data_IF_811093907787
#
_entry.id   IF_811093907787
#
_cell.length_a   1.000
_cell.length_b   1.000
_cell.length_c   1.000
_cell.angle_alpha   90.00
_cell.angle_beta   90.00
_cell.angle_gamma   90.00
#
_symmetry.space_group_name_H-M   'P 1'
#
loop_
_entity.id
_entity.type
_entity.pdbx_description
1 polymer ?
#
# COMPACT_ATOMS: atom_id res chain seq x y z
N UNK A 1 20.01 13.53 -14.07
CA UNK A 1 20.77 15.16 -13.39
C UNK A 1 19.49 15.66 -12.85
N UNK A 2 18.52 16.06 -14.08
CA UNK A 2 17.16 16.86 -14.02
C UNK A 2 17.19 17.10 -12.59
N UNK A 3 16.16 15.20 -11.73
CA UNK A 3 16.13 14.82 -10.41
C UNK A 3 16.76 15.56 -9.42
N UNK A 4 17.74 15.35 -9.50
CA UNK A 4 18.89 15.98 -8.74
C UNK A 4 18.98 17.71 -8.61
N UNK A 5 18.53 18.47 -9.76
CA UNK A 5 18.62 19.86 -9.87
C UNK A 5 17.37 20.09 -8.97
N UNK A 6 16.36 19.50 -9.35
CA UNK A 6 14.82 19.64 -8.64
C UNK A 6 15.25 19.15 -6.77
N UNK A 7 16.09 18.49 -6.61
CA UNK A 7 16.42 18.01 -5.45
C UNK A 7 17.19 19.27 -4.61
N UNK A 8 18.27 19.74 -5.29
CA UNK A 8 19.28 21.04 -4.68
C UNK A 8 18.48 21.93 -4.72
N UNK A 9 17.18 22.61 -5.67
CA UNK A 9 16.53 23.22 -5.65
C UNK A 9 15.37 23.24 -4.36
N UNK A 10 15.06 22.83 -4.58
CA UNK A 10 13.31 21.85 -3.56
C UNK A 10 14.20 22.45 -1.96
N UNK A 11 15.94 21.24 -1.33
CA UNK A 11 16.26 21.76 -0.62
C UNK A 11 17.17 23.22 -0.06
N UNK A 12 17.24 24.02 -1.22
CA UNK A 12 18.11 24.70 -1.18
C UNK A 12 19.33 24.58 -0.76
N UNK A 13 19.88 23.27 -1.72
CA UNK A 13 21.54 22.66 -0.94
C UNK A 13 22.30 24.05 -2.21
N UNK A 14 21.85 24.90 -2.31
CA UNK A 14 22.75 25.96 -3.24
C UNK A 14 24.23 25.91 -2.82
N UNK A 15 25.20 26.15 -3.90
CA UNK A 15 26.69 26.55 -3.55
C UNK A 15 26.73 28.21 -2.56
N UNK A 16 27.86 28.26 -1.78
CA UNK A 16 28.04 29.10 -0.99
C UNK A 16 28.52 30.46 -2.18
N UNK A 17 28.44 30.41 -3.53
CA UNK A 17 28.61 31.14 -4.29
C UNK A 17 27.09 31.96 -4.07
N UNK A 18 26.88 33.25 -4.13
CA UNK A 18 25.59 33.78 -4.66
C UNK A 18 24.86 33.46 -6.10
N UNK A 19 23.76 33.06 -6.27
CA UNK A 19 23.35 32.79 -7.35
C UNK A 19 23.04 34.05 -8.18
N UNK A 20 23.30 34.49 -9.27
CA UNK A 20 23.04 35.09 -10.48
C UNK A 20 22.42 34.92 -11.64
N UNK A 21 21.72 35.53 -12.46
CA UNK A 21 21.06 35.47 -13.85
C UNK A 21 22.28 35.70 -14.52
N UNK A 22 21.73 35.01 -15.69
CA UNK A 22 22.40 35.26 -16.89
C UNK A 22 23.34 36.50 -16.81
N UNK A 23 22.41 37.29 -16.79
CA UNK A 23 22.15 38.78 -17.09
C UNK A 23 23.27 39.68 -15.59
N UNK A 24 23.37 38.80 -14.85
CA UNK A 24 24.73 39.26 -13.52
C UNK A 24 23.72 39.48 -12.31
N UNK A 25 22.19 39.42 -12.57
CA UNK A 25 21.40 40.00 -11.15
C UNK A 25 21.72 39.42 -10.20
N UNK A 26 21.76 39.93 -9.00
CA UNK A 26 22.02 38.82 -7.72
C UNK A 26 20.53 38.14 -7.51
N UNK A 27 20.59 36.44 -7.42
CA UNK A 27 18.84 36.22 -7.03
C UNK A 27 19.25 35.29 -5.36
N UNK A 28 18.18 36.02 -5.15
CA UNK A 28 17.73 35.42 -3.88
C UNK A 28 16.69 34.39 -3.77
N UNK A 29 16.56 33.00 -3.08
CA UNK A 29 15.40 32.04 -2.62
C UNK A 29 14.99 31.99 -1.40
N UNK A 30 13.84 32.45 -1.30
CA UNK A 30 13.31 32.82 0.10
C UNK A 30 12.48 32.13 0.18
N UNK A 31 11.64 31.40 -0.89
CA UNK A 31 10.90 30.11 -1.19
C UNK A 31 11.02 29.50 -2.15
N UNK A 32 11.17 27.89 -1.96
CA UNK A 32 11.51 27.16 -3.71
C UNK A 32 10.00 27.11 -4.15
N UNK A 33 8.94 27.24 -3.70
CA UNK A 33 7.58 26.61 -3.79
C UNK A 33 7.18 25.40 -3.21
N UNK A 34 5.96 24.96 -4.35
CA UNK A 34 5.45 23.77 -4.26
C UNK A 34 5.73 22.69 -5.27
N UNK A 35 6.52 21.47 -5.17
CA UNK A 35 7.47 20.88 -5.63
C UNK A 35 5.58 19.94 -6.59
N UNK A 36 5.43 20.36 -7.93
CA UNK A 36 4.33 19.87 -8.68
C UNK A 36 4.58 18.37 -9.36
N UNK A 37 3.97 17.36 -9.50
CA UNK A 37 4.30 16.04 -9.70
C UNK A 37 3.35 15.72 -11.17
N UNK A 38 2.53 16.68 -11.38
CA UNK A 38 1.52 16.95 -12.97
C UNK A 38 1.69 17.67 -13.93
N UNK A 39 1.22 17.83 -14.88
CA UNK A 39 1.67 18.79 -15.51
C UNK A 39 1.80 19.98 -15.85
N UNK A 40 2.66 21.01 -16.14
CA UNK A 40 2.39 22.26 -15.97
C UNK A 40 4.30 22.48 -15.01
N UNK A 41 4.65 23.70 -14.59
CA UNK A 41 5.88 23.87 -14.16
C UNK A 41 6.13 22.80 -12.62
N UNK A 42 7.27 23.14 -12.52
CA UNK A 42 7.92 21.99 -11.76
C UNK A 42 7.52 22.41 -9.93
N UNK A 43 7.53 23.75 -10.18
CA UNK A 43 7.26 24.04 -8.79
C UNK A 43 6.65 25.59 -8.89
N UNK A 44 5.44 25.45 -7.94
CA UNK A 44 4.51 26.37 -7.67
C UNK A 44 4.52 27.32 -6.72
N UNK A 45 4.63 28.83 -6.69
CA UNK A 45 3.98 29.71 -5.96
C UNK A 45 5.84 29.50 -5.46
N UNK A 46 6.93 29.69 -5.86
CA UNK A 46 7.92 30.31 -5.64
C UNK A 46 8.20 31.74 -5.33
N UNK A 47 8.87 32.19 -4.27
CA UNK A 47 9.44 33.57 -4.07
C UNK A 47 10.81 33.78 -4.26
N UNK A 48 11.27 34.32 -5.26
CA UNK A 48 12.32 34.54 -5.58
C UNK A 48 12.73 35.90 -5.85
N UNK A 49 13.68 36.32 -5.01
CA UNK A 49 14.34 38.09 -5.55
C UNK A 49 15.15 38.23 -6.18
N UNK A 50 15.13 39.13 -7.47
CA UNK A 50 16.18 38.78 -8.97
C UNK A 50 16.23 40.34 -8.63
N UNK A 51 17.48 41.04 -8.59
CA UNK A 51 17.97 42.47 -8.57
C UNK A 51 17.79 43.05 -7.61
N UNK A 52 17.01 42.80 -6.39
CA UNK A 52 16.49 43.30 -5.58
C UNK A 52 14.58 43.50 -5.74
N UNK A 53 14.26 42.88 -6.51
CA UNK A 53 12.68 42.74 -6.80
C UNK A 53 12.18 41.62 -6.41
N UNK A 54 11.23 41.72 -5.78
CA UNK A 54 10.39 40.20 -4.86
C UNK A 54 9.55 39.94 -6.34
N UNK A 55 10.24 38.63 -6.67
CA UNK A 55 8.68 37.79 -7.52
C UNK A 55 7.96 36.89 -6.94
N UNK A 56 6.75 36.45 -7.34
CA UNK A 56 6.07 35.74 -7.07
C UNK A 56 5.80 34.71 -8.12
N UNK A 57 6.01 33.51 -8.34
CA UNK A 57 5.38 32.71 -9.51
C UNK A 57 6.16 31.31 -9.29
N UNK A 58 6.05 30.83 -10.46
CA UNK A 58 6.19 29.16 -11.33
C UNK A 58 7.81 29.30 -11.16
N UNK A 59 8.74 27.68 -10.91
CA UNK A 59 9.83 27.73 -11.49
C UNK A 59 9.62 26.46 -12.16
N UNK A 60 10.78 26.69 -13.50
CA UNK A 60 10.85 25.60 -14.49
C UNK A 60 12.77 25.46 -14.55
N UNK A 61 13.12 24.16 -13.93
CA UNK A 61 13.95 22.89 -13.86
C UNK A 61 14.60 22.02 -15.02
N UNK A 62 15.22 22.71 -15.86
CA UNK A 62 15.90 21.40 -17.10
C UNK A 62 17.39 21.41 -16.63
N UNK A 63 17.80 20.33 -17.35
CA UNK A 63 19.41 19.74 -17.78
C UNK A 63 20.14 21.56 -18.47
N UNK A 64 19.32 21.00 -19.62
CA UNK A 64 19.59 22.31 -20.29
C UNK A 64 18.71 23.54 -20.66
N UNK A 65 19.35 24.94 -20.84
CA UNK A 65 17.94 25.97 -21.35
C UNK A 65 17.51 25.72 -22.54
N UNK A 66 18.30 24.73 -23.42
CA UNK A 66 17.68 24.23 -24.84
C UNK A 66 16.38 23.04 -24.88
N UNK A 67 16.48 22.67 -23.67
CA UNK A 67 15.61 21.58 -23.28
C UNK A 67 13.77 22.10 -23.22
N UNK A 68 13.62 23.57 -22.65
CA UNK A 68 12.54 24.33 -23.12
C UNK A 68 11.95 24.51 -24.43
N UNK A 69 12.53 24.49 -25.48
CA UNK A 69 11.81 24.43 -26.86
C UNK A 69 11.79 22.49 -27.58
N UNK A 70 12.31 21.98 -26.58
CA UNK A 70 12.04 20.45 -26.90
C UNK A 70 10.86 19.71 -26.16
N UNK A 71 10.74 20.57 -24.86
CA UNK A 71 9.58 20.20 -24.48
C UNK A 71 8.10 21.15 -24.50
N UNK A 72 8.05 22.19 -25.71
CA UNK A 72 7.60 22.88 -26.01
C UNK A 72 6.61 24.19 -25.36
N UNK A 73 7.54 24.57 -24.13
CA UNK A 73 7.01 25.31 -23.44
C UNK A 73 6.54 26.60 -23.53
N UNK A 74 7.35 26.98 -25.09
CA UNK A 74 6.81 28.43 -25.32
C UNK A 74 5.82 28.74 -26.23
N UNK A 75 4.95 27.02 -26.38
CA UNK A 75 3.69 27.36 -26.56
C UNK A 75 2.37 27.05 -26.12
N UNK A 76 2.94 26.53 -24.42
CA UNK A 76 2.15 26.52 -23.61
C UNK A 76 1.63 27.52 -22.58
N UNK A 77 0.37 28.17 -22.51
CA UNK A 77 0.01 28.98 -21.73
C UNK A 77 0.48 28.81 -20.32
N UNK A 78 0.24 27.72 -19.90
CA UNK A 78 0.93 26.91 -18.39
C UNK A 78 1.99 27.73 -17.74
N UNK A 79 2.81 27.72 -18.55
CA UNK A 79 4.54 28.62 -18.39
C UNK A 79 4.26 29.99 -18.35
N UNK A 80 3.23 30.68 -18.97
CA UNK A 80 3.36 31.99 -18.69
C UNK A 80 3.90 32.88 -17.87
N UNK A 81 3.38 32.18 -16.05
CA UNK A 81 3.44 32.38 -15.10
C UNK A 81 5.07 32.05 -14.61
N UNK A 82 6.03 31.30 -15.17
CA UNK A 82 7.37 31.08 -15.17
C UNK A 82 7.99 32.49 -14.65
N UNK A 83 8.41 32.79 -13.33
CA UNK A 83 9.39 33.70 -12.81
C UNK A 83 10.82 33.25 -13.18
N UNK A 84 11.15 32.41 -13.60
CA UNK A 84 12.37 31.99 -13.09
C UNK A 84 12.95 30.24 -14.18
N UNK A 85 13.82 30.21 -14.92
CA UNK A 85 14.09 29.00 -15.06
C UNK A 85 15.44 28.76 -14.89
N UNK A 86 15.64 27.55 -14.23
CA UNK A 86 16.40 26.93 -13.57
C UNK A 86 17.36 25.66 -14.23
N UNK A 87 18.73 26.08 -15.10
CA UNK A 87 19.50 25.16 -15.85
C UNK A 87 20.75 24.44 -14.96
N UNK A 88 21.20 23.51 -15.23
CA UNK A 88 22.44 23.13 -15.27
C UNK A 88 23.48 23.29 -16.36
N UNK A 89 23.26 23.80 -17.21
CA UNK A 89 23.65 24.50 -18.31
C UNK A 89 22.79 25.64 -19.06
N UNK A 90 23.31 26.91 -19.11
CA UNK A 90 22.40 27.92 -20.44
C UNK A 90 22.90 28.08 -21.00
N UNK A 91 22.84 26.87 -22.60
CA UNK A 91 23.28 27.28 -23.68
C UNK A 91 22.40 28.00 -24.70
N UNK A 92 20.98 28.55 -24.18
CA UNK A 92 19.94 29.28 -24.75
C UNK A 92 18.99 30.13 -23.97
N UNK A 93 18.64 31.14 -25.06
CA UNK A 93 17.60 32.35 -24.41
C UNK A 93 16.46 31.74 -24.56
N UNK A 94 15.54 31.37 -23.40
CA UNK A 94 13.82 31.41 -22.98
C UNK A 94 13.09 32.49 -23.46
N UNK A 95 11.98 32.24 -24.00
CA UNK A 95 10.81 32.96 -23.61
C UNK A 95 9.27 32.13 -24.02
N UNK A 96 8.71 33.07 -22.94
CA UNK A 96 7.15 32.47 -22.49
C UNK A 96 6.49 32.02 -24.00
N UNK A 97 5.29 31.88 -24.46
CA UNK A 97 4.32 32.12 -25.60
C UNK A 97 3.85 33.41 -25.30
N UNK A 98 4.00 34.15 -24.58
CA UNK A 98 4.10 35.70 -24.62
C UNK A 98 4.87 36.63 -25.22
N UNK A 99 6.31 35.93 -25.27
CA UNK A 99 7.40 36.34 -25.99
C UNK A 99 8.59 37.16 -24.55
N UNK A 100 8.05 37.66 -23.18
CA UNK A 100 8.86 37.49 -22.63
C UNK A 100 10.04 36.61 -21.94
N UNK A 101 11.14 37.01 -22.52
CA UNK A 101 12.15 36.53 -21.87
C UNK A 101 12.63 36.31 -20.39
N UNK A 102 12.76 34.82 -19.81
CA UNK A 102 12.94 34.46 -18.78
C UNK A 102 14.21 35.04 -18.04
N UNK A 103 14.33 35.40 -16.78
CA UNK A 103 15.45 35.16 -16.27
C UNK A 103 15.83 34.01 -16.31
N UNK A 104 17.52 33.45 -16.60
CA UNK A 104 17.63 32.34 -16.22
C UNK A 104 19.10 32.01 -14.62
N UNK A 105 19.00 30.96 -14.43
CA UNK A 105 20.32 30.81 -13.46
C UNK A 105 20.83 29.20 -13.97
N UNK A 106 22.33 29.08 -13.63
CA UNK A 106 22.71 27.85 -13.47
C UNK A 106 22.83 27.63 -12.30
N UNK A 107 22.55 26.29 -12.10
CA UNK A 107 22.02 25.70 -10.28
C UNK A 107 22.79 24.49 -10.74
N UNK A 108 24.56 24.07 -10.30
CA UNK A 108 25.36 23.15 -9.84
C UNK A 108 24.63 22.36 -8.91
N UNK A 109 24.82 20.82 -8.64
CA UNK A 109 24.97 19.98 -8.02
C UNK A 109 25.70 20.00 -7.25
N UNK A 110 25.68 19.84 -6.02
CA UNK A 110 27.15 20.12 -5.33
C UNK A 110 27.67 18.85 -5.18
N UNK A 111 29.28 18.79 -4.91
CA UNK A 111 29.84 17.13 -5.44
C UNK A 111 29.42 16.11 -4.81
N UNK A 112 29.63 16.85 -3.41
CA UNK A 112 29.03 15.83 -2.05
C UNK A 112 27.67 15.17 -2.74
N UNK A 113 26.58 16.04 -3.12
CA UNK A 113 25.54 15.16 -3.65
C UNK A 113 25.16 14.57 -4.05
N UNK A 114 25.58 14.53 -5.57
CA UNK A 114 26.06 13.76 -6.48
C UNK A 114 27.12 12.20 -5.95
N UNK A 115 27.83 12.59 -5.22
CA UNK A 115 28.83 11.18 -5.15
C UNK A 115 27.66 10.43 -4.01
N UNK A 116 27.05 11.26 -2.83
CA UNK A 116 26.52 10.31 -1.89
C UNK A 116 25.43 10.13 -2.74
N UNK A 117 24.43 10.53 -3.85
CA UNK A 117 23.72 9.92 -4.20
C UNK A 117 23.90 8.54 -5.66
N UNK A 118 24.56 9.00 -5.68
CA UNK A 118 25.58 7.54 -6.65
C UNK A 118 25.97 6.34 -6.04
N UNK A 119 26.36 6.97 -4.99
CA UNK A 119 26.72 5.75 -3.86
C UNK A 119 25.20 5.12 -3.21
N UNK A 120 24.43 6.37 -3.49
CA UNK A 120 23.11 5.39 -2.40
C UNK A 120 22.30 3.87 -3.75
N UNK A 121 22.54 4.77 -5.14
CA UNK A 121 22.50 3.85 -6.64
C UNK A 121 22.85 2.58 -6.27
N UNK A 122 24.55 2.43 -6.59
CA UNK A 122 25.32 1.77 -6.54
C UNK A 122 25.13 0.37 -5.37
N UNK A 123 24.74 0.99 -4.20
CA UNK A 123 24.97 -0.12 -3.23
C UNK A 123 23.78 -1.24 -3.65
N UNK A 124 25.05 -2.69 -2.95
CA UNK A 124 24.21 -3.64 -2.88
C UNK A 124 23.98 -3.95 -1.32
N UNK A 125 24.35 -3.35 -0.47
CA UNK A 125 23.92 -3.03 0.96
C UNK A 125 22.60 -2.46 0.69
N UNK A 126 21.41 -3.65 1.31
CA UNK A 126 20.30 -3.21 1.99
C UNK A 126 19.83 -2.74 3.37
N UNK A 127 19.24 -1.74 3.43
CA UNK A 127 18.90 -0.67 2.72
C UNK A 127 19.93 0.05 2.30
N UNK A 128 20.50 0.66 1.45
CA UNK A 128 21.46 1.47 1.03
C UNK A 128 22.09 2.76 1.52
N UNK A 129 21.19 3.10 2.71
CA UNK A 129 21.44 4.36 3.76
C UNK A 129 21.76 3.66 5.01
N UNK A 130 21.93 2.23 5.40
CA UNK A 130 21.93 1.46 6.87
C UNK A 130 23.01 2.18 7.53
N UNK A 131 24.05 2.72 6.99
CA UNK A 131 25.35 3.25 7.62
C UNK A 131 25.35 4.04 8.31
N UNK A 132 24.13 5.12 8.00
CA UNK A 132 23.48 6.71 8.66
C UNK A 132 22.41 6.06 9.74
N UNK A 133 21.60 5.29 9.36
CA UNK A 133 20.48 4.94 10.73
C UNK A 133 20.49 5.01 11.95
N UNK A 134 21.92 4.25 12.66
CA UNK A 134 21.86 4.95 13.72
C UNK A 134 22.32 6.17 14.38
N UNK A 135 23.24 6.79 13.40
CA UNK A 135 22.65 8.27 14.11
C UNK A 135 21.94 9.16 13.71
N UNK A 136 20.91 9.04 13.25
CA UNK A 136 19.68 9.61 13.29
C UNK A 136 19.14 10.29 14.28
N UNK A 137 18.57 11.65 14.30
CA UNK A 137 18.02 11.57 15.90
C UNK A 137 16.68 11.12 15.87
N UNK A 138 16.42 10.69 16.78
CA UNK A 138 14.98 10.06 17.38
C UNK A 138 13.80 10.80 17.05
N UNK A 139 13.99 12.22 16.72
CA UNK A 139 12.72 13.13 16.59
C UNK A 139 12.86 13.21 14.88
N UNK A 140 13.15 13.04 13.94
CA UNK A 140 13.72 12.91 12.58
C UNK A 140 13.08 11.27 12.21
N UNK A 141 13.24 10.12 12.89
CA UNK A 141 12.73 8.94 12.88
C UNK A 141 11.73 9.03 13.01
N UNK A 142 10.77 9.10 14.08
CA UNK A 142 9.18 9.65 14.49
C UNK A 142 8.54 10.01 13.84
N UNK A 143 9.36 11.23 13.56
CA UNK A 143 8.38 11.89 12.35
C UNK A 143 8.43 11.43 10.99
N UNK A 144 9.02 10.67 10.53
CA UNK A 144 9.47 10.17 9.81
C UNK A 144 8.07 9.16 9.58
N UNK A 145 8.32 8.11 10.26
CA UNK A 145 7.58 6.82 10.48
C UNK A 145 5.97 7.05 10.42
N UNK A 146 5.98 8.27 11.42
CA UNK A 146 4.14 8.56 10.88
C UNK A 146 3.99 8.98 9.80
N UNK A 147 4.67 10.22 9.24
CA UNK A 147 3.50 10.06 7.54
C UNK A 147 3.85 9.18 6.84
N UNK A 148 4.77 7.83 7.09
CA UNK A 148 5.16 7.00 6.36
C UNK A 148 3.74 5.32 6.59
N UNK A 149 3.30 6.01 8.39
CA UNK A 149 2.09 5.19 8.78
C UNK A 149 0.82 5.81 8.18
N UNK A 150 0.51 6.99 7.65
CA UNK A 150 -0.06 7.85 6.81
C UNK A 150 -0.41 7.35 5.82
N UNK A 151 0.82 7.85 5.10
CA UNK A 151 1.14 7.33 3.28
C UNK A 151 0.26 5.70 3.29
N UNK A 152 0.62 5.33 4.15
CA UNK A 152 0.40 3.29 4.04
C UNK A 152 -1.12 3.27 4.28
N UNK A 153 -1.72 4.14 5.25
CA UNK A 153 -3.26 3.76 5.25
C UNK A 153 -3.69 4.26 4.12
N UNK A 154 -3.23 5.71 3.35
CA UNK A 154 -4.09 6.57 2.41
C UNK A 154 -4.08 5.58 0.86
N UNK A 155 -2.67 4.73 0.84
CA UNK A 155 -2.68 3.93 -0.14
C UNK A 155 -3.48 2.75 -0.51
N UNK A 156 -3.96 1.81 1.45
CA UNK A 156 -4.53 0.54 1.36
C UNK A 156 -5.71 1.31 1.49
N UNK A 157 -6.84 2.77 1.67
CA UNK A 157 -7.76 3.50 1.50
C UNK A 157 -8.09 3.32 -0.23
N UNK A 158 -7.44 3.72 -1.24
CA UNK A 158 -7.44 3.87 -2.28
C UNK A 158 -7.89 2.11 -2.60
N UNK A 159 -6.86 1.00 -2.28
CA UNK A 159 -7.59 0.36 -2.94
C UNK A 159 -8.51 -0.60 -2.29
N UNK A 160 -9.25 -0.05 -1.07
CA UNK A 160 -10.82 -0.40 -0.39
C UNK A 160 -11.71 0.25 -0.95
N UNK A 161 -11.28 1.84 -1.51
CA UNK A 161 -12.10 2.75 -2.21
C UNK A 161 -12.56 1.83 -3.96
N UNK A 162 -11.31 1.55 -4.36
CA UNK A 162 -11.29 0.78 -5.75
C UNK A 162 -12.23 -0.81 -5.74
N UNK A 163 -12.07 -1.14 -4.34
CA UNK A 163 -13.23 -2.60 -4.41
C UNK A 163 -14.55 -2.37 -3.87
N UNK A 164 -14.86 -1.06 -3.42
CA UNK A 164 -16.29 -0.36 -3.16
C UNK A 164 -17.04 -0.37 -4.61
N UNK A 165 -16.02 0.37 -5.58
CA UNK A 165 -16.59 0.51 -6.78
C UNK A 165 -16.51 -0.12 -7.66
N UNK A 166 -16.20 -1.16 -7.04
CA UNK A 166 -16.22 -2.27 -7.94
C UNK A 166 -17.67 -3.63 -7.72
N UNK A 167 -18.00 -3.12 -6.26
CA UNK A 167 -18.82 -3.63 -5.89
C UNK A 167 -20.27 -2.68 -5.97
N UNK A 168 -20.73 -2.04 -7.07
CA UNK A 168 -21.09 -1.20 -6.75
C UNK A 168 -21.60 0.21 -5.97
N UNK A 169 -20.71 0.26 -5.21
CA UNK A 169 -20.90 1.37 -3.93
C UNK A 169 -21.05 0.52 -2.79
N UNK A 170 -21.33 -0.60 -2.57
CA UNK A 170 -21.40 -1.49 -1.25
C UNK A 170 -20.09 -1.34 0.12
N UNK A 171 -19.86 -0.39 0.95
CA UNK A 171 -19.13 -1.00 1.90
C UNK A 171 -18.85 -2.38 2.33
N UNK A 172 -20.04 -3.04 2.44
CA UNK A 172 -20.22 -3.95 3.39
C UNK A 172 -19.14 -4.87 2.64
N UNK A 173 -19.74 -5.22 0.71
CA UNK A 173 -19.14 -6.04 0.21
C UNK A 173 -17.61 -5.53 -0.17
N UNK A 174 -17.35 -4.98 -0.16
CA UNK A 174 -15.82 -4.33 -0.13
C UNK A 174 -15.11 -4.71 1.12
N UNK A 175 -15.43 -4.53 2.18
CA UNK A 175 -15.04 -5.43 3.61
C UNK A 175 -15.21 -6.42 3.34
N UNK A 176 -16.26 -7.42 2.95
CA UNK A 176 -16.02 -8.74 3.05
C UNK A 176 -14.63 -9.19 1.78
N UNK A 177 -14.36 -8.61 0.87
CA UNK A 177 -13.65 -8.73 -0.18
C UNK A 177 -12.36 -8.54 0.28
N UNK A 178 -12.08 -6.97 0.75
CA UNK A 178 -10.70 -7.42 1.91
C UNK A 178 -10.58 -7.56 3.07
N UNK A 179 -11.16 -8.26 3.50
CA UNK A 179 -10.89 -9.70 4.58
C UNK A 179 -10.67 -10.58 3.93
N UNK A 180 -11.69 -11.15 3.05
CA UNK A 180 -11.06 -12.49 2.07
C UNK A 180 -10.16 -12.20 1.34
N UNK A 181 -9.38 -11.30 0.67
CA UNK A 181 -7.96 -10.68 0.44
C UNK A 181 -6.96 -11.24 1.52
N UNK A 182 -7.22 -11.03 2.60
CA UNK A 182 -6.42 -11.08 3.57
C UNK A 182 -6.07 -12.27 4.36
N UNK A 183 -7.41 -12.67 4.44
CA UNK A 183 -7.53 -14.39 4.46
C UNK A 183 -6.31 -15.18 3.46
N UNK A 184 -5.97 -15.11 2.10
CA UNK A 184 -5.37 -15.73 1.50
C UNK A 184 -3.64 -15.60 2.23
N UNK A 185 -3.70 -14.79 3.41
CA UNK A 185 -1.78 -14.36 4.11
C UNK A 185 -0.80 -14.08 2.90
N UNK A 186 -1.33 -13.16 1.83
CA UNK A 186 -0.07 -13.03 0.68
C UNK A 186 -0.51 -14.13 -0.38
N UNK A 187 0.28 -15.27 0.07
CA UNK A 187 0.36 -16.45 -0.92
C UNK A 187 -1.20 -16.56 -1.58
N UNK A 188 -2.18 -16.55 -1.00
CA UNK A 188 -3.67 -16.89 -1.95
C UNK A 188 -4.68 -15.80 -1.75
N UNK A 189 -4.12 -14.19 -1.69
CA UNK A 189 -4.66 -13.14 -1.50
C UNK A 189 -5.32 -12.67 -2.62
N UNK A 190 -5.03 -12.70 -3.68
CA UNK A 190 -5.46 -12.62 -4.90
C UNK A 190 -6.58 -13.38 -5.67
N UNK A 191 -6.83 -14.80 -5.32
CA UNK A 191 -7.16 -15.97 -5.36
C UNK A 191 -8.26 -15.83 -4.57
N UNK A 192 -8.24 -15.34 -3.26
CA UNK A 192 -9.53 -14.92 -2.26
C UNK A 192 -9.96 -14.08 -2.90
N UNK A 193 -9.01 -12.36 -3.06
CA UNK A 193 -10.01 -11.87 -3.90
C UNK A 193 -11.40 -11.38 -4.99
N UNK A 194 -10.78 -12.50 -6.03
CA UNK A 194 -11.25 -13.02 -7.35
C UNK A 194 -12.53 -13.89 -6.64
N UNK A 195 -12.27 -14.67 -5.80
CA UNK A 195 -13.47 -15.91 -5.38
C UNK A 195 -14.47 -14.94 -4.44
N UNK A 196 -14.08 -14.01 -3.68
CA UNK A 196 -14.83 -13.26 -2.76
C UNK A 196 -15.87 -12.30 -3.76
N UNK A 197 -15.27 -11.34 -5.27
CA UNK A 197 -15.90 -10.61 -6.05
C UNK A 197 -17.11 -11.63 -7.06
N UNK A 198 -16.89 -13.20 -6.71
CA UNK A 198 -17.57 -13.59 -7.67
C UNK A 198 -18.69 -14.15 -6.44
N UNK A 199 -18.84 -14.42 -5.28
CA UNK A 199 -19.67 -14.20 -4.29
C UNK A 199 -20.97 -13.91 -4.17
N UNK A 200 -21.93 -13.92 -5.03
CA UNK A 200 -23.33 -13.38 -4.61
C UNK A 200 -23.66 -13.28 -2.90
N UNK A 201 -23.01 -12.30 -2.27
CA UNK A 201 -23.61 -12.07 -0.91
C UNK A 201 -24.89 -11.89 -0.51
N UNK A 202 -26.01 -11.35 -1.10
CA UNK A 202 -26.90 -11.00 -0.81
C UNK A 202 -27.99 -12.84 -0.66
N UNK A 203 -27.35 -13.19 -1.96
CA UNK A 203 -28.07 -14.93 -2.36
C UNK A 203 -27.32 -15.40 -1.09
N UNK A 204 -26.15 -15.43 -0.70
CA UNK A 204 -25.68 -16.29 0.42
C UNK A 204 -26.33 -15.91 2.22
N UNK A 205 -26.75 -14.46 1.86
CA UNK A 205 -27.52 -13.97 3.27
C UNK A 205 -28.62 -14.36 3.26
N UNK A 206 -29.47 -14.80 2.18
CA UNK A 206 -30.62 -15.74 2.06
C UNK A 206 -30.49 -17.06 3.12
N UNK A 207 -29.38 -17.63 3.15
CA UNK A 207 -29.25 -19.36 3.54
C UNK A 207 -28.22 -18.95 4.69
N UNK A 208 -27.83 -18.30 5.89
CA UNK A 208 -27.60 -17.75 6.39
C UNK A 208 -27.90 -19.25 7.89
N UNK A 209 -28.82 -19.16 7.82
CA UNK A 209 -29.49 -20.03 8.85
C UNK A 209 -28.75 -21.38 8.67
N UNK A 210 -28.44 -22.10 7.61
CA UNK A 210 -27.65 -23.13 7.10
C UNK A 210 -26.42 -23.03 6.89
N UNK A 211 -25.64 -23.28 7.94
CA UNK A 211 -23.80 -23.20 7.29
C UNK A 211 -23.64 -24.14 6.46
N UNK A 212 -24.39 -25.02 6.23
CA UNK A 212 -24.05 -26.46 5.43
C UNK A 212 -24.21 -25.64 3.89
N UNK A 213 -25.39 -25.28 4.13
CA UNK A 213 -25.34 -24.12 2.89
C UNK A 213 -24.13 -22.95 2.29
N UNK A 214 -24.17 -22.33 3.10
CA UNK A 214 -23.37 -21.57 3.19
C UNK A 214 -22.28 -21.69 2.87
N UNK A 215 -21.52 -23.14 3.38
CA UNK A 215 -19.98 -24.18 3.18
C UNK A 215 -20.16 -24.21 1.60
N UNK A 216 -21.18 -24.93 1.42
CA UNK A 216 -21.49 -25.47 -0.45
C UNK A 216 -21.35 -24.10 -0.60
N UNK A 217 -22.01 -22.92 -1.24
CA UNK A 217 -21.76 -21.81 -1.96
C UNK A 217 -20.49 -21.63 -1.59
N UNK A 218 -19.59 -21.47 -0.48
CA UNK A 218 -18.21 -20.90 -0.34
C UNK A 218 -17.27 -21.88 -1.18
N UNK A 219 -16.78 -23.37 -0.62
CA UNK A 219 -16.40 -23.98 -1.26
C UNK A 219 -16.70 -24.43 -2.75
N UNK A 220 -17.95 -24.28 -3.25
CA UNK A 220 -18.31 -24.47 -4.24
C UNK A 220 -17.72 -23.22 -5.75
N UNK A 221 -17.98 -21.86 -5.00
CA UNK A 221 -17.58 -21.10 -5.65
C UNK A 221 -16.31 -20.83 -5.73
N UNK A 222 -15.10 -21.60 -5.12
CA UNK A 222 -14.23 -21.36 -5.08
C UNK A 222 -13.76 -22.50 -5.77
N UNK A 223 -14.20 -23.09 -6.73
CA UNK A 223 -14.34 -24.61 -7.84
C UNK A 223 -13.50 -25.47 -7.43
N UNK A 224 -13.58 -25.60 -5.72
CA UNK A 224 -13.04 -26.89 -4.84
C UNK A 224 -13.89 -28.20 -4.50
N UNK A 225 -15.53 -28.03 -4.95
CA UNK A 225 -16.00 -28.92 -5.36
C UNK A 225 -15.75 -29.55 -6.45
N UNK A 226 -14.83 -29.84 -7.25
CA UNK A 226 -15.13 -30.15 -8.69
C UNK A 226 -13.82 -31.38 -8.64
N UNK A 227 -13.72 -32.50 -8.89
CA UNK A 227 -13.18 -33.74 -8.66
C UNK A 227 -11.88 -33.43 -8.79
N UNK A 228 -11.81 -32.51 -10.33
CA UNK A 228 -10.25 -32.31 -10.83
C UNK A 228 -9.54 -31.73 -9.46
N UNK A 229 -9.89 -30.70 -8.64
CA UNK A 229 -9.67 -29.63 -7.59
C UNK A 229 -8.72 -31.11 -6.62
N UNK A 230 -9.28 -32.24 -6.90
CA UNK A 230 -8.74 -33.22 -5.56
C UNK A 230 -7.88 -34.12 -6.11
N UNK A 231 -6.66 -34.28 -5.39
CA UNK A 231 -5.31 -35.40 -5.94
C UNK A 231 -6.20 -36.23 -6.33
N UNK A 232 -5.54 -36.74 -7.15
CA UNK A 232 -5.91 -38.03 -8.42
C UNK A 232 -5.64 -39.36 -6.95
N UNK A 233 -4.45 -39.16 -6.29
CA UNK A 233 -4.31 -40.35 -5.49
C UNK A 233 -5.95 -40.62 -4.07
N UNK A 234 -6.18 -39.30 -3.88
CA UNK A 234 -7.84 -39.02 -3.04
C UNK A 234 -8.90 -39.35 -3.79
N UNK A 235 -8.97 -39.38 -4.96
CA UNK A 235 -10.71 -39.00 -5.81
C UNK A 235 -11.25 -39.98 -5.10
N UNK A 236 -11.34 -41.46 -4.87
CA UNK A 236 -11.89 -42.88 -4.87
C UNK A 236 -12.02 -42.44 -3.22
N UNK A 237 -11.45 -42.35 -2.09
CA UNK A 237 -11.77 -42.11 -1.18
C UNK A 237 -12.86 -40.81 -0.87
N UNK A 238 -12.34 -39.33 -1.66
CA UNK A 238 -13.40 -38.56 -1.82
C UNK A 238 -14.61 -38.65 -2.44
N UNK A 239 -14.92 -39.32 -3.23
CA UNK A 239 -16.55 -40.46 -3.56
C UNK A 239 -16.84 -41.46 -2.85
N UNK A 240 -16.28 -41.82 -1.82
CA UNK A 240 -16.72 -42.49 -1.38
C UNK A 240 -17.03 -42.01 0.13
N UNK A 241 -16.83 -41.07 0.38
CA UNK A 241 -16.90 -39.51 1.17
C UNK A 241 -18.27 -38.73 1.12
N UNK A 242 -19.16 -39.32 1.68
CA UNK A 242 -20.80 -39.09 2.30
C UNK A 242 -20.59 -37.21 2.31
N UNK A 243 -19.73 -36.40 2.55
CA UNK A 243 -19.86 -35.13 2.63
C UNK A 243 -19.36 -34.26 1.66
N UNK A 244 -18.30 -34.92 0.92
CA UNK A 244 -18.12 -34.22 -0.39
C UNK A 244 -19.40 -34.02 -1.30
N UNK A 245 -19.83 -35.40 -1.74
CA UNK A 245 -20.61 -35.58 -2.37
C UNK A 245 -22.31 -34.86 -1.84
N UNK A 246 -22.78 -34.40 -0.76
CA UNK A 246 -23.46 -33.40 -0.55
C UNK A 246 -23.22 -32.49 -0.19
N UNK A 247 -22.40 -31.96 -0.55
CA UNK A 247 -21.78 -30.13 -0.48
C UNK A 247 -21.98 -30.18 -1.80
N UNK A 248 -21.76 -31.04 -3.20
CA UNK A 248 -21.26 -31.53 -4.58
C UNK A 248 -22.66 -30.73 -4.66
N UNK A 249 -23.71 -31.97 -4.71
CA UNK A 249 -24.70 -32.06 -4.73
C UNK A 249 -25.75 -30.85 -4.26
N UNK A 250 -25.94 -30.34 -3.23
CA UNK A 250 -26.26 -28.53 -2.52
C UNK A 250 -25.83 -27.32 -3.33
N UNK A 251 -24.31 -27.76 -3.54
CA UNK A 251 -24.08 -26.44 -4.35
C UNK A 251 -24.91 -26.75 -6.25
N UNK A 252 -24.55 -27.67 -6.55
CA UNK A 252 -25.01 -27.43 -7.77
C UNK A 252 -26.87 -27.12 -7.95
N UNK A 253 -27.31 -27.51 -7.04
CA UNK A 253 -28.83 -26.89 -6.52
C UNK A 253 -28.43 -25.42 -6.94
N UNK A 254 -28.22 -25.08 -5.98
CA UNK A 254 -27.33 -23.72 -5.62
C UNK A 254 -27.16 -22.88 -6.84
N UNK A 255 -26.44 -23.28 -7.32
CA UNK A 255 -25.51 -23.37 -8.32
C UNK A 255 -26.73 -22.80 -9.95
N UNK A 256 -27.32 -23.38 -10.12
CA UNK A 256 -28.37 -23.54 -11.17
C UNK A 256 -29.72 -22.56 -10.58
N UNK A 257 -29.29 -22.40 -9.49
CA UNK A 257 -30.92 -21.35 -8.29
C UNK A 257 -30.61 -19.78 -8.61
N UNK A 258 -29.18 -19.60 -8.65
CA UNK A 258 -28.80 -18.42 -8.67
C UNK A 258 -27.76 -17.71 -9.55
N UNK A 259 -27.58 -18.61 -10.70
CA UNK A 259 -26.81 -18.64 -12.11
C UNK A 259 -25.32 -18.13 -11.64
N UNK A 260 -24.67 -19.29 -10.58
CA UNK A 260 -23.62 -19.33 -9.93
C UNK A 260 -22.41 -19.27 -11.15
N UNK A 261 -21.34 -18.84 -10.79
CA UNK A 261 -20.41 -19.21 -11.70
C UNK A 261 -18.43 -19.60 -10.64
N UNK A 262 -18.48 -20.81 -10.96
CA UNK A 262 -16.87 -20.79 -9.62
C UNK A 262 -15.87 -20.26 -10.45
N UNK A 263 -14.82 -19.44 -9.81
CA UNK A 263 -13.15 -19.12 -9.85
C UNK A 263 -13.10 -20.96 -10.46
N UNK A 264 -11.48 -20.61 -11.40
CA UNK A 264 -11.27 -21.45 -11.51
C UNK A 264 -10.56 -22.59 -9.92
N UNK A 265 -9.97 -23.13 -10.22
CA UNK A 265 -9.58 -23.93 -8.99
C UNK A 265 -7.61 -23.96 -8.87
N UNK A 266 -7.45 -23.93 -10.46
CA UNK A 266 -5.62 -23.47 -10.11
C UNK A 266 -5.46 -22.30 -10.02
N UNK A 267 -6.09 -21.23 -9.56
CA UNK A 267 -6.23 -20.19 -8.83
C UNK A 267 -4.95 -20.42 -7.22
N UNK A 268 -5.78 -21.37 -6.41
CA UNK A 268 -5.37 -22.22 -5.49
C UNK A 268 -3.87 -22.42 -5.25
N UNK A 269 -2.99 -21.80 -4.52
CA UNK A 269 -1.92 -22.40 -4.66
C UNK A 269 -1.39 -23.00 -2.79
N UNK A 270 -1.15 -24.41 -2.88
CA UNK A 270 -0.88 -25.24 -1.72
C UNK A 270 0.42 -25.21 -1.07
N UNK A 271 1.05 -25.09 -2.47
CA UNK A 271 2.53 -25.82 -2.31
C UNK A 271 3.15 -24.11 -1.11
N UNK A 272 4.10 -24.90 -0.49
CA UNK A 272 4.78 -24.21 0.75
C UNK A 272 4.03 -23.78 1.82
N UNK A 273 2.81 -24.13 2.00
CA UNK A 273 1.57 -23.54 2.79
C UNK A 273 1.44 -25.25 3.99
N UNK A 274 1.81 -24.39 5.33
CA UNK A 274 0.94 -25.73 6.64
C UNK A 274 -0.33 -25.56 5.98
N UNK A 275 -0.91 -27.05 5.97
CA UNK A 275 -2.31 -27.41 6.00
C UNK A 275 -3.01 -26.57 6.54
N UNK A 276 -2.91 -26.41 7.80
CA UNK A 276 -3.54 -25.16 8.67
C UNK A 276 -4.21 -23.99 7.60
N UNK A 277 -3.34 -23.51 6.91
CA UNK A 277 -3.40 -22.36 6.12
C UNK A 277 -4.22 -22.79 4.09
N UNK A 278 -4.25 -24.20 4.25
CA UNK A 278 -4.97 -24.40 3.10
C UNK A 278 -6.32 -23.64 2.79
N UNK A 279 -6.57 -23.35 1.43
CA UNK A 279 -7.29 -22.46 1.07
C UNK A 279 -8.89 -23.06 1.87
N UNK A 280 -9.16 -24.37 2.06
CA UNK A 280 -10.42 -25.24 2.05
C UNK A 280 -10.49 -24.61 3.57
N UNK A 281 -9.77 -24.57 4.46
CA UNK A 281 -9.80 -24.36 6.45
C UNK A 281 -10.26 -22.88 5.72
N UNK A 282 -9.46 -21.81 4.80
CA UNK A 282 -9.68 -20.88 5.87
C UNK A 282 -10.99 -20.10 4.89
N UNK A 283 -11.34 -20.33 4.08
CA UNK A 283 -13.08 -20.86 3.27
C UNK A 283 -13.82 -21.34 4.26
N UNK A 284 -13.98 -22.15 4.75
CA UNK A 284 -14.59 -22.69 5.85
C UNK A 284 -14.82 -21.70 7.23
N UNK A 285 -13.61 -21.31 7.77
CA UNK A 285 -13.74 -20.24 8.69
C UNK A 285 -14.61 -19.04 8.33
N UNK A 286 -14.34 -18.47 6.95
CA UNK A 286 -14.81 -17.30 6.26
C UNK A 286 -16.71 -17.76 6.58
N UNK A 287 -16.90 -19.20 5.89
CA UNK A 287 -18.55 -19.28 5.70
C UNK A 287 -19.07 -19.34 7.11
N UNK A 288 -18.23 -19.74 7.90
CA UNK A 288 -18.98 -19.57 9.41
C UNK A 288 -19.02 -18.39 9.76
N UNK A 289 -17.96 -17.21 9.92
CA UNK A 289 -18.20 -16.22 10.26
C UNK A 289 -19.48 -15.69 9.81
N UNK A 290 -19.09 -16.11 8.21
CA UNK A 290 -20.44 -14.81 7.65
C UNK A 290 -21.88 -16.04 8.32
N UNK A 291 -22.09 -16.84 8.22
CA UNK A 291 -23.25 -17.62 8.36
C UNK A 291 -23.91 -17.38 9.95
N UNK A 292 -22.74 -16.94 11.06
CA UNK A 292 -23.51 -16.67 12.73
C UNK A 292 -23.39 -15.23 12.52
N UNK A 293 -23.24 -14.22 11.38
CA UNK A 293 -23.76 -13.09 11.75
C UNK A 293 -22.39 -12.32 12.66
N UNK A 294 -21.73 -13.06 13.04
CA UNK A 294 -20.04 -12.60 14.19
C UNK A 294 -19.18 -11.35 13.26
N UNK A 295 -19.73 -11.37 12.07
CA UNK A 295 -18.29 -10.27 11.41
C UNK A 295 -19.48 -9.61 10.15
N UNK A 296 -19.33 -8.01 10.24
CA UNK A 296 -20.15 -7.03 9.13
C UNK A 296 -19.65 -5.96 9.53
N UNK A 297 -18.79 -4.77 8.61
CA UNK A 297 -18.60 -3.57 8.34
C UNK A 297 -19.03 -2.79 10.02
N UNK A 298 -20.65 -2.81 10.06
CA UNK A 298 -21.14 -2.16 11.25
C UNK A 298 -20.22 -3.00 12.62
N UNK A 299 -20.22 -4.43 13.02
CA UNK A 299 -19.21 -4.65 13.97
C UNK A 299 -18.22 -3.95 13.76
N UNK A 300 -17.53 -3.96 13.23
CA UNK A 300 -15.86 -3.97 12.65
C UNK A 300 -15.54 -2.38 12.95
N UNK A 301 -16.71 -1.21 12.74
CA UNK A 301 -16.69 0.17 12.81
C UNK A 301 -17.11 0.29 14.22
N UNK A 302 -17.84 -0.38 14.90
CA UNK A 302 -18.41 -0.40 16.63
C UNK A 302 -17.01 -0.90 17.11
N UNK A 303 -16.30 -1.50 16.86
CA UNK A 303 -15.32 -2.11 18.23
C UNK A 303 -14.46 -0.69 18.68
N UNK A 304 -14.59 -0.58 19.88
CA UNK A 304 -13.88 0.11 20.57
C UNK A 304 -11.80 -0.14 21.21
N UNK A 305 -11.84 -1.72 21.00
CA UNK A 305 -10.67 -2.09 21.39
C UNK A 305 -9.98 -3.03 20.46
N UNK A 306 -8.84 -3.73 20.30
CA UNK A 306 -8.39 -4.41 19.31
C UNK A 306 -9.00 -5.55 19.76
N UNK A 307 -8.84 -6.04 21.25
CA UNK A 307 -9.68 -7.11 21.79
C UNK A 307 -11.30 -7.32 21.51
N UNK A 308 -11.79 -6.47 21.04
CA UNK A 308 -12.91 -6.97 20.62
C UNK A 308 -12.88 -6.82 18.91
N UNK A 309 -12.35 -6.50 18.28
CA UNK A 309 -11.75 -6.61 16.82
C UNK A 309 -11.60 -7.91 16.43
N UNK A 310 -10.50 -8.53 17.44
CA UNK A 310 -10.05 -9.43 17.27
C UNK A 310 -10.86 -11.22 17.81
N UNK A 311 -11.42 -10.51 18.70
CA UNK A 311 -13.30 -11.68 19.17
C UNK A 311 -14.03 -11.52 17.64
N UNK A 312 -14.47 -10.66 17.11
CA UNK A 312 -15.47 -10.34 15.86
C UNK A 312 -14.66 -11.66 14.48
N UNK A 313 -13.37 -11.62 14.84
CA UNK A 313 -12.63 -12.40 13.35
C UNK A 313 -12.29 -14.03 14.17
N UNK A 314 -12.92 -14.09 15.41
CA UNK A 314 -12.27 -15.44 15.84
C UNK A 314 -13.26 -16.65 15.33
N UNK A 315 -12.68 -17.70 14.64
CA UNK A 315 -13.28 -18.55 13.35
C UNK A 315 -13.37 -19.93 13.46
N UNK A 316 -13.70 -21.12 14.14
CA UNK A 316 -13.41 -22.06 13.64
C UNK A 316 -13.96 -23.23 12.79
N UNK A 317 -13.74 -23.87 12.27
CA UNK A 317 -13.94 -25.42 11.65
C UNK A 317 -15.51 -25.92 12.13
N UNK A 318 -16.29 -26.59 11.37
CA UNK A 318 -17.29 -27.15 11.32
C UNK A 318 -16.88 -28.76 11.37
N UNK A 319 -17.49 -29.92 12.24
CA UNK A 319 -17.52 -31.26 12.56
C UNK A 319 -15.81 -31.82 11.48
N UNK A 320 -16.46 -32.02 9.93
CA UNK A 320 -15.65 -32.18 9.30
C UNK A 320 -13.93 -31.99 9.14
N UNK A 321 -14.19 -30.71 8.95
CA UNK A 321 -12.51 -29.77 9.12
C UNK A 321 -12.13 -29.80 10.12
N UNK A 322 -12.42 -30.43 11.38
CA UNK A 322 -11.92 -30.49 12.40
C UNK A 322 -10.73 -31.75 12.23
N UNK A 323 -10.94 -32.93 11.36
CA UNK A 323 -10.22 -34.09 10.81
C UNK A 323 -9.79 -33.65 9.45
N UNK A 324 -10.12 -32.84 8.96
CA UNK A 324 -9.30 -32.90 7.42
C UNK A 324 -9.04 -31.50 6.84
N UNK A 325 -7.77 -31.07 6.50
CA UNK A 325 -7.38 -30.20 6.19
C UNK A 325 -7.81 -30.13 4.43
N UNK A 326 -8.12 -30.91 4.05
CA UNK A 326 -8.63 -31.05 2.28
C UNK A 326 -9.62 -32.58 2.33
N UNK A 327 -10.52 -32.25 1.23
CA UNK A 327 -11.01 -33.76 0.93
C UNK A 327 -10.31 -34.54 0.42
N UNK A 328 -10.55 -35.90 1.24
CA UNK A 328 -9.80 -37.10 1.31
C UNK A 328 -8.56 -37.13 1.97
N UNK A 329 -8.45 -36.50 2.84
CA UNK A 329 -6.90 -36.08 3.86
C UNK A 329 -7.31 -35.92 5.05
N UNK A 330 -7.09 -36.76 5.63
CA UNK A 330 -7.56 -36.60 7.30
C UNK A 330 -6.07 -36.23 8.21
N UNK A 331 -6.91 -35.62 9.25
CA UNK A 331 -5.62 -34.89 10.46
C UNK A 331 -6.06 -35.41 11.40
N UNK A 332 -5.57 -35.33 12.46
CA UNK A 332 -5.61 -34.70 14.08
C UNK A 332 -6.64 -34.24 14.26
N UNK A 333 -7.65 -34.43 14.95
CA UNK A 333 -8.64 -33.25 15.86
C UNK A 333 -8.31 -32.46 15.96
N UNK A 334 -8.89 -31.20 15.65
CA UNK A 334 -8.47 -29.93 15.76
C UNK A 334 -9.78 -28.93 15.85
N UNK A 335 -9.56 -27.89 16.16
CA UNK A 335 -10.44 -26.61 15.72
C UNK A 335 -10.62 -25.93 14.87
N UNK A 336 -9.07 -26.23 14.83
CA UNK A 336 -8.11 -25.25 13.79
C UNK A 336 -8.75 -23.99 13.44
N UNK A 337 -8.58 -22.55 15.28
CA UNK A 337 -8.59 -21.55 15.32
C UNK A 337 -7.76 -20.80 14.28
N UNK A 338 -7.77 -19.59 14.00
CA UNK A 338 -6.72 -18.70 14.06
C UNK A 338 -5.69 -18.54 14.82
N UNK A 339 -4.78 -18.50 14.71
CA UNK A 339 -3.83 -17.90 15.79
C UNK A 339 -3.52 -16.68 15.89
N UNK A 340 -3.26 -16.03 17.55
CA UNK A 340 -3.48 -14.38 18.17
C UNK A 340 -2.73 -13.88 17.00
N UNK A 341 -1.54 -14.54 16.71
CA UNK A 341 -0.58 -13.98 15.42
C UNK A 341 -1.56 -13.67 14.28
N UNK A 342 -1.96 -14.58 13.59
CA UNK A 342 -3.01 -14.39 12.67
C UNK A 342 -4.43 -13.36 12.60
N UNK A 343 -5.20 -13.97 13.82
CA UNK A 343 -6.00 -12.66 14.27
C UNK A 343 -5.18 -10.65 14.64
N UNK A 344 -3.61 -10.67 15.07
CA UNK A 344 -3.36 -9.23 14.79
C UNK A 344 -2.86 -9.09 13.16
N UNK A 345 -2.94 -9.44 12.44
CA UNK A 345 -2.40 -9.39 11.28
C UNK A 345 -3.57 -8.89 10.34
N UNK A 346 -4.66 -9.82 10.39
CA UNK A 346 -6.26 -9.50 9.97
C UNK A 346 -6.64 -8.16 10.43
N UNK A 347 -6.18 -7.67 11.97
CA UNK A 347 -6.86 -6.82 12.54
C UNK A 347 -5.84 -5.52 11.28
N UNK A 348 -4.80 -5.87 11.23
CA UNK A 348 -3.45 -4.71 10.85
C UNK A 348 -3.92 -4.60 9.60
N UNK A 349 -4.33 -5.46 8.61
CA UNK A 349 -4.76 -5.53 7.25
C UNK A 349 -6.17 -5.12 6.57
N UNK A 350 -7.24 -5.85 7.61
CA UNK A 350 -8.17 -5.15 7.67
C UNK A 350 -8.72 -4.15 8.08
N UNK A 351 -9.07 -4.58 9.37
CA UNK A 351 -9.91 -3.73 10.35
C UNK A 351 -9.62 -1.95 10.16
N UNK A 352 -7.98 -1.91 10.71
CA UNK A 352 -7.42 -0.58 11.02
C UNK A 352 -7.41 0.20 9.19
N UNK A 353 -7.38 -0.48 8.08
CA UNK A 353 -7.70 0.09 6.73
C UNK A 353 -9.14 0.40 6.66
N UNK A 354 -9.95 -0.53 6.93
CA UNK A 354 -11.15 -0.37 7.30
C UNK A 354 -12.03 1.27 7.77
N UNK A 355 -11.15 0.79 8.67
CA UNK A 355 -11.71 2.52 10.01
C UNK A 355 -11.45 3.65 9.37
N UNK A 356 -10.16 3.48 8.85
CA UNK A 356 -9.26 4.57 8.20
C UNK A 356 -10.13 5.25 6.99
N UNK A 357 -10.24 3.93 5.93
CA UNK A 357 -10.94 4.41 4.61
C UNK A 357 -12.79 4.81 4.87
N UNK A 358 -12.74 4.19 5.73
CA UNK A 358 -14.54 4.48 5.97
C UNK A 358 -14.86 5.86 6.37
N UNK A 359 -13.90 6.24 7.54
CA UNK A 359 -13.60 7.39 8.67
C UNK A 359 -13.89 8.48 7.32
N UNK A 360 -12.59 8.27 6.46
CA UNK A 360 -12.46 9.05 5.40
C UNK A 360 -13.45 9.28 4.45
N UNK A 361 -14.47 8.39 4.19
CA UNK A 361 -15.29 8.46 3.11
C UNK A 361 -16.64 9.52 3.70
N UNK A 362 -16.80 8.76 5.47
CA UNK A 362 -17.85 9.64 5.59
C UNK A 362 -17.42 11.09 6.60
N UNK A 363 -16.46 11.39 6.20
CA UNK A 363 -15.57 12.82 6.98
C UNK A 363 -15.58 12.46 8.62
N UNK A 364 -15.74 11.10 9.51
CA UNK A 364 -15.75 11.16 10.57
C UNK A 364 -14.05 11.13 11.38
N UNK A 365 -13.61 11.76 11.67
CA UNK A 365 -12.23 11.88 12.14
C UNK A 365 -12.01 10.83 13.28
N UNK A 366 -12.62 10.36 14.32
CA UNK A 366 -12.69 9.73 15.61
C UNK A 366 -12.20 7.92 14.69
N UNK A 367 -12.65 7.94 13.36
CA UNK A 367 -12.45 6.37 12.98
C UNK A 367 -10.92 6.67 12.88
N UNK A 368 -10.71 7.72 12.24
CA UNK A 368 -9.16 7.36 11.44
C UNK A 368 -8.44 7.50 12.74
N UNK A 369 -8.40 8.37 13.41
CA UNK A 369 -7.77 8.54 14.89
C UNK A 369 -7.91 6.99 15.96
N UNK A 370 -8.95 5.86 15.81
CA UNK A 370 -8.67 4.76 16.43
C UNK A 370 -8.45 4.03 15.18
N UNK A 371 -8.04 4.09 14.17
CA UNK A 371 -7.04 3.67 13.48
C UNK A 371 -5.63 3.47 13.59
N UNK A 372 -5.71 4.70 13.69
CA UNK A 372 -3.94 4.86 14.57
C UNK A 372 -3.64 4.53 15.74
N UNK A 373 -4.81 4.66 16.84
CA UNK A 373 -4.90 4.03 18.33
C UNK A 373 -4.68 2.11 18.26
N UNK A 374 -5.43 1.79 17.66
CA UNK A 374 -5.12 -0.14 17.33
C UNK A 374 -3.84 -0.05 16.50
N UNK A 375 -3.07 0.93 15.91
CA UNK A 375 -2.02 0.31 15.43
C UNK A 375 -0.80 0.35 16.55
N UNK A 376 -0.99 1.71 17.36
CA UNK A 376 -0.16 1.54 18.08
C UNK A 376 -0.49 0.38 19.85
N UNK A 377 -1.96 0.00 19.74
CA UNK A 377 -1.89 -1.31 21.11
C UNK A 377 -0.75 -2.25 20.54
N UNK A 378 -1.06 -2.58 18.96
CA UNK A 378 -0.55 -4.21 18.61
C UNK A 378 0.89 -3.70 18.45
N UNK A 379 1.07 -5.39 18.68
CA UNK A 379 2.83 -5.87 18.74
C UNK A 379 2.96 -5.49 17.08
N UNK A 380 4.18 -5.18 16.55
CA UNK A 380 5.21 -4.90 15.52
C UNK A 380 4.28 -6.77 14.78
N UNK A 381 4.92 -6.43 13.73
CA UNK A 381 4.72 -7.45 12.80
C UNK A 381 6.54 -8.25 13.12
N UNK A 382 6.56 -9.63 12.78
CA UNK A 382 7.65 -9.91 12.60
C UNK A 382 7.86 -10.89 11.42
N UNK A 383 8.14 -10.39 10.55
CA UNK A 383 8.08 -10.50 9.04
C UNK A 383 10.70 -10.14 8.58
N UNK A 384 10.79 -11.05 7.82
CA UNK A 384 11.93 -10.59 7.42
C UNK A 384 12.51 -8.52 6.77
N UNK A 385 11.22 -8.30 6.42
CA UNK A 385 11.34 -6.59 6.60
C UNK A 385 11.72 -5.95 7.79
N UNK A 386 11.04 -6.09 8.79
CA UNK A 386 10.96 -5.51 10.34
C UNK A 386 12.44 -6.13 11.15
N UNK A 387 12.89 -7.25 10.31
CA UNK A 387 14.27 -8.02 10.94
C UNK A 387 14.96 -7.10 10.45
N UNK A 388 14.97 -6.76 9.38
CA UNK A 388 16.19 -5.98 8.57
C UNK A 388 16.61 -4.54 9.11
N UNK A 389 15.17 -4.11 9.39
CA UNK A 389 15.10 -2.74 10.28
C UNK A 389 15.57 -2.74 11.31
N UNK A 390 15.59 -3.71 12.25
CA UNK A 390 15.99 -3.75 13.64
C UNK A 390 17.66 -4.12 13.48
N UNK A 391 17.64 -4.58 12.46
CA UNK A 391 19.57 -5.47 12.16
C UNK A 391 20.25 -3.71 11.78
N UNK A 392 19.33 -3.10 11.45
CA UNK A 392 20.82 -1.31 11.35
C UNK A 392 19.91 -0.56 12.91
N UNK A 393 19.71 -1.02 13.90
CA UNK A 393 19.13 -0.58 14.77
C UNK A 393 18.18 0.32 14.81
N UNK A 394 17.11 0.78 14.33
CA UNK A 394 15.57 1.08 14.56
C UNK A 394 14.94 -0.13 15.67
N UNK A 395 14.61 1.11 16.46
CA UNK A 395 13.26 0.51 17.54
C UNK A 395 12.41 0.05 16.86
N UNK A 396 11.02 -0.43 17.18
CA UNK A 396 10.03 -0.60 16.18
C UNK A 396 9.42 -1.12 17.45
N UNK A 397 8.61 -0.58 18.04
CA UNK A 397 7.97 -0.58 19.06
C UNK A 397 6.32 -1.12 18.73
N UNK A 398 5.77 -0.74 17.87
CA UNK A 398 4.34 -1.15 17.73
C UNK A 398 4.06 -1.53 16.28
N UNK A 399 2.66 -1.62 15.82
CA UNK A 399 2.34 -2.32 14.69
C UNK A 399 2.33 -1.15 13.45
N UNK A 400 1.85 0.20 14.01
CA UNK A 400 2.47 1.45 13.30
C UNK A 400 4.18 1.63 12.46
N UNK A 401 4.79 1.11 13.17
CA UNK A 401 6.15 1.45 12.88
C UNK A 401 6.41 0.33 11.97
N UNK A 402 5.93 -1.20 12.37
CA UNK A 402 6.10 -2.21 11.31
C UNK A 402 5.18 -1.54 9.74
N UNK A 403 4.21 -1.11 10.09
CA UNK A 403 3.65 -0.42 9.04
C UNK A 403 4.42 0.30 7.81
N UNK A 404 4.79 1.33 8.50
CA UNK A 404 5.65 2.51 7.88
C UNK A 404 7.22 1.96 7.37
N UNK A 405 7.64 0.79 8.07
CA UNK A 405 8.98 -0.14 7.71
C UNK A 405 8.86 -0.45 6.25
N UNK A 406 7.51 -1.16 6.41
CA UNK A 406 7.12 -2.07 4.94
C UNK A 406 6.70 -0.46 3.85
N UNK A 407 6.18 0.11 4.04
CA UNK A 407 6.06 0.89 3.20
C UNK A 407 7.29 2.08 2.76
N UNK A 408 8.13 2.09 3.70
CA UNK A 408 10.01 2.71 3.63
C UNK A 408 10.03 1.77 2.47
N UNK A 409 10.32 0.25 3.03
CA UNK A 409 10.91 -0.25 1.76
C UNK A 409 10.23 -0.43 0.61
N UNK A 410 9.35 -0.96 0.52
CA UNK A 410 8.21 -0.81 -0.97
C UNK A 410 8.66 0.42 -1.71
N UNK A 411 8.10 1.31 -1.22
CA UNK A 411 7.79 3.04 -2.11
C UNK A 411 8.88 3.58 -2.46
N UNK A 412 10.18 3.51 -1.31
CA UNK A 412 11.10 4.42 -1.33
C UNK A 412 12.20 3.33 -1.75
N UNK A 413 12.58 2.03 -1.25
CA UNK A 413 14.02 1.96 -1.05
C UNK A 413 13.85 0.88 -2.31
N UNK A 414 12.94 -0.05 -2.51
CA UNK A 414 12.90 -0.57 -3.58
C UNK A 414 12.82 -0.04 -4.96
N UNK A 415 12.13 1.08 -5.08
CA UNK A 415 12.02 2.09 -5.91
C UNK A 415 12.81 2.99 -6.00
N UNK A 416 14.03 2.91 -5.12
CA UNK A 416 14.94 3.80 -5.52
C UNK A 416 14.99 5.68 -5.44
N UNK A 417 13.87 5.73 -4.80
CA UNK A 417 13.53 6.91 -4.47
C UNK A 417 14.15 7.82 -3.21
N UNK A 418 15.49 6.95 -3.37
CA UNK A 418 15.88 8.14 -2.03
C UNK A 418 16.00 10.15 -2.08
N UNK A 419 15.87 10.67 -3.37
CA UNK A 419 15.37 11.85 -3.46
C UNK A 419 14.14 12.27 -2.45
N UNK A 420 13.41 11.38 -2.56
CA UNK A 420 12.05 11.55 -1.62
C UNK A 420 11.83 11.36 -0.06
N UNK A 421 12.62 10.28 0.07
CA UNK A 421 13.21 10.14 1.36
C UNK A 421 13.42 10.77 2.29
N UNK A 422 13.15 11.00 3.37
CA UNK A 422 13.47 12.04 4.85
C UNK A 422 14.83 11.52 4.99
N UNK A 423 15.34 10.02 4.97
CA UNK A 423 16.69 9.42 5.34
C UNK A 423 17.72 9.50 4.37
N UNK A 424 16.93 9.73 3.17
CA UNK A 424 17.83 9.79 1.94
C UNK A 424 18.24 10.98 1.86
N UNK A 425 17.41 11.97 2.45
CA UNK A 425 18.00 13.58 2.69
C UNK A 425 18.90 13.66 3.54
N UNK A 426 19.04 12.91 4.51
CA UNK A 426 19.85 13.09 6.12
C UNK A 426 21.07 12.87 5.10
N UNK A 427 21.38 11.26 4.22
CA UNK A 427 22.32 10.84 3.65
C UNK A 427 22.93 11.72 2.65
N UNK A 428 22.49 12.86 1.89
CA UNK A 428 22.18 13.39 0.90
C UNK A 428 23.20 14.66 1.37
N UNK A 429 22.75 15.48 2.60
CA UNK A 429 23.15 16.82 3.02
C UNK A 429 24.38 16.46 3.89
N UNK A 430 25.04 15.58 3.95
CA UNK A 430 26.46 15.54 4.79
C UNK A 430 27.24 15.98 4.26
N UNK A 431 27.95 16.63 4.80
CA UNK A 431 29.28 17.42 4.47
C UNK A 431 30.41 16.37 5.16
N UNK A 432 31.46 15.94 4.26
CA UNK A 432 32.68 14.99 4.78
C UNK A 432 33.05 15.32 5.65
#
# INVERSE_FOLDING_TARGET
MEQLLHYVWKHKMFPLKPLKTADGEAVEVIDSGLHNHNAGPDFFNAKVKIGGTLWVGNVEIHNKASDWYVHKHEQDARYNNVILHVCGCIDTVVATQKGDILPQIELEVPPHVMQHYEELLASDAYPPCHKIIPGLSRLTMTSWLSALQTERLEQKTKAIAQRAEACDGSWEAAFFVTLARNYGFGINGDAFEQWAMCLPLQAVAHHRDNLFQVEAMFLGQAGLLNLDAVSACHRDEVLTDGYFSKLQHEYLYLKHKFGLNPIDHHLWRFLRLRPQNFPHIRIVQLARLYATGQISLSHVLDCQTVKEAMKCLKSCVTLYWQTHYSFGVASEVSEKQLSTASLQLLVINTVIPMLFAYGRHICKESLCERAFDFLEQLRPENNHIVRMWRDCSLEVAHAGDSQALIQLKNEYCDRKNCLRCRIGYEYLKRKQ
#
